data_IF_587478632709
#
_entry.id   IF_587478632709
#
_cell.length_a   1.000
_cell.length_b   1.000
_cell.length_c   1.000
_cell.angle_alpha   90.00
_cell.angle_beta   90.00
_cell.angle_gamma   90.00
#
_symmetry.space_group_name_H-M   'P 1'
#
loop_
_entity.id
_entity.type
_entity.pdbx_description
1 polymer ?
#
# COMPACT_ATOMS: atom_id res chain seq x y z
N UNK A 1 18.19 7.32 3.05
CA UNK A 1 17.61 5.98 3.36
C UNK A 1 17.47 6.43 4.79
N UNK A 2 15.96 6.81 4.94
CA UNK A 2 15.55 7.18 6.48
C UNK A 2 15.10 5.68 7.12
N UNK A 3 16.04 5.31 8.07
CA UNK A 3 16.07 4.35 9.03
C UNK A 3 14.63 4.50 10.23
N UNK A 4 13.68 4.19 9.63
CA UNK A 4 12.67 4.30 10.47
C UNK A 4 13.07 3.47 11.83
N UNK A 5 14.09 2.39 12.21
CA UNK A 5 14.39 1.59 13.15
C UNK A 5 15.25 2.27 14.21
N UNK A 6 16.06 3.47 13.27
CA UNK A 6 16.99 4.53 13.83
C UNK A 6 15.78 5.23 15.04
N UNK A 7 14.84 5.55 14.50
CA UNK A 7 13.72 6.72 15.14
C UNK A 7 12.78 6.13 16.27
N UNK A 8 12.86 4.52 16.08
CA UNK A 8 12.10 3.68 17.04
C UNK A 8 13.41 3.87 18.44
N UNK A 9 14.85 3.69 18.35
CA UNK A 9 15.57 3.55 19.28
C UNK A 9 15.44 4.80 19.97
N UNK A 10 15.19 6.17 19.25
CA UNK A 10 15.94 7.86 20.08
C UNK A 10 15.38 8.11 21.01
N UNK A 11 13.54 7.46 21.63
CA UNK A 11 12.53 8.65 21.62
C UNK A 11 12.23 7.38 23.51
N UNK A 12 13.20 7.02 23.91
CA UNK A 12 12.95 6.38 25.35
C UNK A 12 12.92 7.29 26.64
N UNK A 13 12.22 7.94 27.12
CA UNK A 13 11.66 8.77 27.81
C UNK A 13 10.32 9.49 28.59
N UNK A 14 9.94 9.07 29.26
CA UNK A 14 9.20 8.80 30.59
C UNK A 14 7.78 8.96 30.64
N UNK A 15 6.98 7.81 31.55
CA UNK A 15 5.72 7.85 30.94
C UNK A 15 4.93 8.63 32.04
N UNK A 16 3.97 8.99 31.61
CA UNK A 16 2.75 9.45 32.66
C UNK A 16 2.22 8.18 32.66
N UNK A 17 0.94 8.10 33.74
CA UNK A 17 -0.57 7.11 34.12
C UNK A 17 -1.29 7.23 33.22
N UNK A 18 -1.15 6.32 32.19
CA UNK A 18 -1.58 5.39 31.55
C UNK A 18 -1.72 3.98 31.68
N UNK A 19 -3.00 2.97 31.66
CA UNK A 19 -3.01 1.65 31.43
C UNK A 19 -2.18 1.08 30.33
N UNK A 20 -0.95 0.20 30.76
CA UNK A 20 0.02 0.52 30.55
C UNK A 20 -0.41 -1.07 29.60
N UNK A 21 -1.63 -1.75 29.60
CA UNK A 21 -2.30 -2.78 28.51
C UNK A 21 -2.81 -2.04 27.53
N UNK A 22 -3.31 -0.91 27.68
CA UNK A 22 -4.08 -0.36 26.40
C UNK A 22 -2.73 -0.02 25.31
N UNK A 23 -1.69 1.00 26.13
CA UNK A 23 -0.44 1.81 25.34
C UNK A 23 0.27 0.23 24.53
N UNK A 24 0.15 -0.62 24.82
CA UNK A 24 0.99 -2.10 24.63
C UNK A 24 0.05 -2.71 23.09
N UNK A 25 -0.92 -2.96 23.52
CA UNK A 25 -2.18 -3.17 22.62
C UNK A 25 -1.93 -1.93 21.02
N UNK A 26 -1.95 -1.08 21.60
CA UNK A 26 -1.75 0.30 20.45
C UNK A 26 -0.40 0.04 19.80
N UNK A 27 0.37 -0.06 20.06
CA UNK A 27 2.03 -0.39 20.16
C UNK A 27 1.75 -1.57 18.96
N UNK A 28 1.34 -2.58 19.32
CA UNK A 28 1.39 -3.80 18.32
C UNK A 28 0.77 -3.60 17.14
N UNK A 29 -0.69 -3.36 17.21
CA UNK A 29 -1.25 -2.82 16.30
C UNK A 29 -0.57 -1.48 15.15
N UNK A 30 -0.05 -0.85 15.86
CA UNK A 30 0.73 -0.28 14.31
C UNK A 30 1.66 -0.68 13.66
N UNK A 31 2.61 -1.49 14.77
CA UNK A 31 3.40 -2.24 14.06
C UNK A 31 2.81 -3.44 13.30
N UNK A 32 1.69 -3.82 12.88
CA UNK A 32 1.48 -4.69 11.99
C UNK A 32 0.88 -3.70 11.12
N UNK A 33 0.10 -2.63 10.99
CA UNK A 33 -0.54 -2.23 10.16
C UNK A 33 0.48 -0.79 9.44
N UNK A 34 1.67 -0.73 10.19
CA UNK A 34 2.34 0.31 9.12
C UNK A 34 3.21 -0.11 8.10
N UNK A 35 4.24 -1.30 8.39
CA UNK A 35 4.45 -1.69 6.87
C UNK A 35 4.12 -2.37 5.35
N UNK A 36 2.75 -2.59 5.68
CA UNK A 36 2.38 -2.57 4.35
C UNK A 36 2.07 -1.62 4.06
N UNK A 37 1.80 -0.41 4.42
CA UNK A 37 1.46 0.52 3.89
C UNK A 37 3.00 1.96 3.16
N UNK A 38 3.55 1.47 4.63
CA UNK A 38 5.70 2.19 3.80
C UNK A 38 5.82 1.27 3.29
N UNK A 39 5.91 0.03 2.77
CA UNK A 39 5.91 -0.88 1.56
C UNK A 39 5.62 -0.50 0.09
N UNK A 40 4.10 0.19 0.54
CA UNK A 40 3.76 0.65 -0.82
C UNK A 40 3.74 1.33 -1.15
N UNK A 41 4.21 2.65 -0.30
CA UNK A 41 4.17 3.86 -0.61
C UNK A 41 6.11 4.03 -0.76
N UNK A 42 7.08 3.30 -0.45
CA UNK A 42 8.48 3.12 -1.14
C UNK A 42 8.40 2.42 -2.22
N UNK A 43 7.33 1.61 -2.80
CA UNK A 43 7.53 0.70 -4.18
C UNK A 43 6.71 2.08 -5.22
N UNK A 44 6.14 2.98 -4.86
CA UNK A 44 5.94 4.17 -5.35
C UNK A 44 6.70 4.84 -5.40
N UNK A 45 7.72 5.17 -4.99
CA UNK A 45 8.79 6.08 -5.03
C UNK A 45 10.12 5.51 -5.26
N UNK A 46 10.01 4.25 -5.35
CA UNK A 46 11.73 3.52 -5.69
C UNK A 46 11.68 2.13 -7.01
N UNK A 47 10.51 2.37 -7.38
CA UNK A 47 9.94 1.42 -8.72
C UNK A 47 10.82 1.64 -10.01
N UNK A 48 12.08 0.88 -10.26
CA UNK A 48 13.08 0.99 -10.87
C UNK A 48 12.15 0.76 -12.57
N UNK A 49 12.44 1.35 -13.59
CA UNK A 49 11.74 1.53 -14.85
C UNK A 49 10.64 2.65 -14.67
N UNK A 50 10.20 3.53 -14.07
CA UNK A 50 9.31 3.90 -13.76
C UNK A 50 7.75 3.94 -14.55
N UNK A 51 6.55 3.16 -14.47
CA UNK A 51 6.09 3.51 -15.38
C UNK A 51 4.81 4.08 -15.57
N UNK A 52 4.76 4.45 -16.98
CA UNK A 52 3.94 5.32 -17.24
C UNK A 52 2.97 6.14 -16.99
N UNK A 53 2.31 4.93 -16.10
CA UNK A 53 1.21 5.34 -15.64
C UNK A 53 0.89 5.94 -14.14
N UNK A 54 2.53 6.44 -13.89
CA UNK A 54 2.50 6.75 -12.08
C UNK A 54 1.99 8.43 -12.57
N UNK A 55 1.70 9.03 -12.98
CA UNK A 55 1.58 10.54 -13.53
C UNK A 55 -0.04 10.42 -13.50
N UNK A 56 -0.80 9.07 -13.47
CA UNK A 56 -2.51 9.05 -13.89
C UNK A 56 -3.03 9.39 -12.74
N UNK A 57 -4.15 10.02 -12.85
CA UNK A 57 -4.90 10.38 -11.62
C UNK A 57 -5.66 8.92 -11.20
N UNK A 58 -5.47 7.82 -11.15
CA UNK A 58 -5.83 6.87 -10.60
C UNK A 58 -4.27 6.88 -9.62
N UNK A 59 -3.19 6.54 -9.79
CA UNK A 59 -2.37 6.80 -9.07
C UNK A 59 -1.84 7.54 -8.18
N UNK A 60 -2.12 8.83 -8.28
CA UNK A 60 -2.11 9.93 -7.29
C UNK A 60 -3.10 9.99 -6.54
N UNK A 61 -4.28 9.27 -6.59
CA UNK A 61 -5.05 9.41 -5.49
C UNK A 61 -5.08 8.11 -4.99
N UNK A 62 -3.96 7.08 -5.09
CA UNK A 62 -4.06 5.73 -4.66
C UNK A 62 -2.69 6.31 -3.65
N UNK A 63 -1.71 7.21 -4.02
CA UNK A 63 -0.61 7.56 -3.38
C UNK A 63 -1.04 8.61 -2.31
N UNK A 64 -2.45 9.57 -2.68
CA UNK A 64 -2.48 10.32 -1.56
C UNK A 64 -3.45 9.63 -0.48
N UNK A 65 -4.12 8.70 -0.98
CA UNK A 65 -4.88 8.21 0.33
C UNK A 65 -3.46 6.94 1.42
N UNK A 66 -2.64 6.66 1.07
CA UNK A 66 -1.79 6.26 1.09
C UNK A 66 -0.88 6.56 2.36
N UNK A 67 -0.35 8.02 1.49
CA UNK A 67 0.47 8.91 2.46
C UNK A 67 -0.58 9.58 3.79
N UNK A 68 -1.91 9.88 3.72
CA UNK A 68 -2.90 10.21 4.38
C UNK A 68 -2.99 9.79 5.50
N UNK A 69 -3.01 7.69 5.32
CA UNK A 69 -3.10 6.58 6.34
C UNK A 69 -1.90 6.65 6.79
N UNK A 70 -0.90 6.63 6.66
CA UNK A 70 0.86 6.76 7.08
C UNK A 70 0.92 7.85 8.06
N UNK A 71 0.14 9.18 7.56
CA UNK A 71 0.69 10.28 8.35
C UNK A 71 -0.10 10.24 9.93
N UNK A 72 -1.32 9.81 9.66
CA UNK A 72 -2.47 9.29 11.23
C UNK A 72 -1.28 8.37 11.82
N UNK A 73 -1.27 6.88 11.38
CA UNK A 73 -0.34 6.12 11.95
C UNK A 73 0.74 6.59 12.57
N UNK A 74 1.65 7.65 12.24
CA UNK A 74 2.86 8.12 12.53
C UNK A 74 2.63 9.00 13.46
N UNK A 75 1.02 9.74 13.43
CA UNK A 75 0.37 10.97 14.60
C UNK A 75 0.64 9.84 16.14
N UNK A 76 -0.13 8.54 15.76
CA UNK A 76 -0.10 7.65 16.98
C UNK A 76 0.65 7.18 17.68
N UNK A 77 1.76 6.63 16.58
CA UNK A 77 3.16 6.45 16.66
C UNK A 77 4.03 7.15 17.88
N UNK A 78 3.33 8.59 17.42
CA UNK A 78 4.65 9.15 18.33
C UNK A 78 3.97 9.95 19.78
N UNK A 79 2.56 9.75 19.96
CA UNK A 79 1.75 10.18 21.02
C UNK A 79 1.66 8.82 22.25
N UNK A 80 1.58 7.11 21.42
CA UNK A 80 1.84 5.67 21.93
C UNK A 80 3.25 6.07 22.48
N UNK A 81 4.03 5.97 22.09
CA UNK A 81 5.66 6.54 22.47
C UNK A 81 5.89 7.40 23.79
N UNK A 82 5.31 8.14 23.63
CA UNK A 82 5.59 9.36 24.54
C UNK A 82 4.00 9.02 25.76
N UNK A 83 3.39 8.07 25.63
CA UNK A 83 2.17 7.80 27.06
C UNK A 83 1.07 9.11 26.99
N UNK A 84 1.01 9.51 25.54
CA UNK A 84 -0.14 10.75 25.39
C UNK A 84 -1.63 10.25 24.71
N UNK A 85 -1.92 9.30 25.35
CA UNK A 85 -2.80 8.31 24.91
C UNK A 85 -4.38 9.74 24.49
N UNK A 86 -4.47 10.00 25.67
CA UNK A 86 -5.73 10.99 26.04
C UNK A 86 -5.72 12.35 24.93
N UNK A 87 -4.47 12.38 24.45
CA UNK A 87 -3.86 13.58 23.62
C UNK A 87 -4.19 12.92 21.91
N UNK A 88 -3.69 11.86 21.42
CA UNK A 88 -4.24 11.45 20.31
C UNK A 88 -6.06 10.74 20.39
N UNK A 89 -6.53 10.62 21.44
CA UNK A 89 -7.93 10.79 20.88
C UNK A 89 -8.63 12.22 20.57
N UNK A 90 -7.93 12.98 21.45
CA UNK A 90 -8.75 14.31 20.84
C UNK A 90 -8.29 14.78 19.41
N UNK A 91 -7.11 14.58 18.69
CA UNK A 91 -6.49 14.43 18.01
C UNK A 91 -6.86 14.18 16.70
N UNK A 92 -7.29 12.73 17.26
CA UNK A 92 -8.08 11.92 16.05
C UNK A 92 -9.70 12.19 16.32
N UNK A 93 -10.21 13.05 16.91
CA UNK A 93 -11.70 13.18 16.98
C UNK A 93 -11.34 14.85 16.26
N UNK A 94 -10.95 15.62 16.33
CA UNK A 94 -10.63 16.91 15.86
C UNK A 94 -10.05 16.49 14.60
N UNK A 95 -9.26 15.44 13.63
CA UNK A 95 -9.10 15.14 12.56
C UNK A 95 -10.31 14.68 12.04
N UNK A 96 -11.12 13.98 12.48
CA UNK A 96 -12.28 12.64 11.98
C UNK A 96 -13.35 14.04 11.72
N UNK A 97 -13.80 14.97 12.41
CA UNK A 97 -14.78 16.03 12.11
C UNK A 97 -14.27 16.80 11.34
N UNK A 98 -12.88 17.03 10.84
CA UNK A 98 -11.84 17.73 9.38
C UNK A 98 -12.17 16.98 8.31
N UNK A 99 -12.47 16.15 8.26
CA UNK A 99 -12.94 14.70 6.99
C UNK A 99 -14.01 15.06 6.76
N UNK A 100 -14.78 15.55 7.46
CA UNK A 100 -16.27 14.63 7.43
C UNK A 100 -16.65 16.28 6.44
N UNK A 101 -16.01 17.57 7.09
CA UNK A 101 -16.23 18.62 6.18
C UNK A 101 -15.58 18.75 5.07
N UNK A 102 -14.66 17.99 4.26
CA UNK A 102 -13.32 17.97 3.18
C UNK A 102 -13.49 17.50 2.68
N UNK A 103 -13.52 18.03 1.39
CA UNK A 103 -14.09 17.50 0.02
C UNK A 103 -12.70 16.64 -0.85
N UNK A 104 -11.47 16.96 -0.03
CA UNK A 104 -10.10 16.00 -0.19
C UNK A 104 -10.18 14.44 1.08
N UNK A 105 -11.14 14.46 1.87
CA UNK A 105 -11.06 13.79 3.03
C UNK A 105 -10.34 12.16 2.13
N UNK A 106 -9.79 11.69 2.71
CA UNK A 106 -9.46 10.22 2.65
C UNK A 106 -10.56 9.48 2.23
N UNK A 107 -11.73 9.53 3.02
CA UNK A 107 -13.26 9.15 2.20
C UNK A 107 -13.10 9.24 1.10
N UNK A 108 -13.28 10.29 0.81
CA UNK A 108 -14.01 11.23 -0.69
C UNK A 108 -12.85 10.58 -1.48
N UNK A 109 -11.82 10.73 -1.39
CA UNK A 109 -10.38 10.58 -1.98
C UNK A 109 -10.94 9.01 -2.86
N UNK A 110 -10.93 8.27 -1.86
CA UNK A 110 -11.27 6.76 -1.84
C UNK A 110 -12.44 6.68 -2.97
N UNK A 111 -13.31 6.98 -2.52
CA UNK A 111 -14.64 6.59 -3.55
C UNK A 111 -14.32 7.45 -4.71
N UNK A 112 -13.81 8.42 -4.69
CA UNK A 112 -13.14 9.13 -6.29
C UNK A 112 -12.21 8.19 -6.75
N UNK A 113 -11.29 7.28 -6.13
CA UNK A 113 -9.98 6.62 -7.06
C UNK A 113 -11.15 5.68 -7.15
N UNK A 114 -11.89 4.84 -6.54
CA UNK A 114 -12.56 3.54 -6.65
C UNK A 114 -13.87 4.02 -8.16
N UNK A 115 -14.34 4.67 -8.11
CA UNK A 115 -15.10 5.29 -9.35
C UNK A 115 -14.00 5.48 -10.79
N UNK A 116 -13.09 6.30 -10.29
CA UNK A 116 -12.37 6.09 -11.39
C UNK A 116 -11.76 4.69 -12.28
N UNK A 117 -11.06 3.93 -11.17
CA UNK A 117 -10.24 2.75 -11.37
C UNK A 117 -11.81 1.64 -11.95
N UNK A 118 -13.07 1.86 -11.66
CA UNK A 118 -14.34 0.99 -12.08
C UNK A 118 -14.32 1.65 -13.41
N UNK A 119 -14.36 2.71 -13.56
CA UNK A 119 -14.78 3.35 -15.20
C UNK A 119 -13.32 2.97 -16.15
N UNK A 120 -12.38 2.84 -15.88
CA UNK A 120 -11.08 2.67 -16.67
C UNK A 120 -10.69 1.38 -16.73
N UNK A 121 -11.12 0.60 -15.47
CA UNK A 121 -10.19 -1.08 -15.18
C UNK A 121 -10.79 -1.59 -14.42
N UNK A 122 -12.15 -1.88 -14.81
CA UNK A 122 -13.36 -2.59 -14.25
C UNK A 122 -13.03 -3.76 -13.44
N UNK A 123 -11.70 -4.85 -13.56
CA UNK A 123 -11.01 -5.72 -13.52
C UNK A 123 -10.15 -5.40 -11.76
N UNK A 124 -10.32 -4.36 -11.56
CA UNK A 124 -9.54 -3.63 -10.07
C UNK A 124 -8.14 -3.27 -10.40
N UNK A 125 -7.82 -2.90 -8.78
CA UNK A 125 -6.24 -2.56 -9.20
C UNK A 125 -5.00 -3.26 -8.82
N UNK A 126 -5.23 -4.79 -8.91
CA UNK A 126 -4.39 -5.65 -9.30
C UNK A 126 -4.13 -5.87 -10.51
N UNK A 127 -5.71 -6.29 -11.10
CA UNK A 127 -5.20 -5.87 -12.85
C UNK A 127 -4.64 -4.37 -13.30
N UNK A 128 -5.04 -3.37 -13.08
CA UNK A 128 -4.52 -2.25 -13.32
C UNK A 128 -2.76 -2.05 -13.30
N UNK A 129 -2.51 -2.29 -11.94
CA UNK A 129 -1.44 -2.59 -11.42
C UNK A 129 -0.30 -3.70 -12.67
N UNK A 130 -1.04 -4.48 -12.86
CA UNK A 130 -0.17 -5.57 -13.72
C UNK A 130 -0.22 -5.33 -15.49
N UNK A 131 -1.54 -4.71 -15.57
CA UNK A 131 -1.50 -3.92 -16.94
C UNK A 131 -0.50 -3.06 -17.55
N UNK A 132 -0.06 -1.92 -16.67
CA UNK A 132 0.90 -1.16 -16.38
C UNK A 132 2.37 -1.53 -15.98
N UNK A 133 2.25 -2.75 -15.47
CA UNK A 133 3.95 -3.24 -15.40
C UNK A 133 3.92 -3.81 -16.41
N UNK A 134 2.91 -4.36 -17.62
CA UNK A 134 3.47 -5.04 -18.81
C UNK A 134 3.53 -4.11 -19.80
N UNK A 135 2.83 -3.29 -19.74
CA UNK A 135 2.96 -1.70 -20.96
C UNK A 135 4.31 -1.25 -20.96
N UNK A 136 5.24 -1.25 -19.65
CA UNK A 136 6.38 -0.96 -19.79
C UNK A 136 7.36 -0.81 -21.15
N UNK A 137 8.02 -0.18 -21.84
CA UNK A 137 9.03 -0.36 -22.74
C UNK A 137 9.62 -1.16 -22.68
N UNK A 138 10.82 -1.09 -21.39
CA UNK A 138 11.63 -1.88 -21.25
C UNK A 138 11.15 -3.75 -21.32
N UNK A 139 10.66 -3.86 -20.20
CA UNK A 139 10.22 -5.71 -20.66
C UNK A 139 9.70 -6.00 -22.08
N UNK A 140 8.51 -5.08 -22.87
CA UNK A 140 8.57 -5.61 -23.59
C UNK A 140 9.46 -5.49 -25.18
N UNK A 141 10.04 -4.53 -24.88
CA UNK A 141 11.24 -4.55 -25.92
C UNK A 141 12.39 -5.78 -25.71
N UNK A 142 12.77 -6.15 -24.61
CA UNK A 142 13.61 -7.42 -24.24
C UNK A 142 13.14 -8.54 -24.62
N UNK A 143 12.11 -9.06 -24.36
CA UNK A 143 10.60 -9.95 -24.93
C UNK A 143 10.58 -9.99 -26.25
N UNK A 144 10.37 -9.12 -27.26
CA UNK A 144 10.39 -9.24 -28.70
C UNK A 144 11.88 -9.93 -28.99
N UNK A 145 13.04 -9.64 -28.39
CA UNK A 145 14.61 -9.68 -28.93
C UNK A 145 14.34 -11.74 -28.27
N UNK A 146 13.43 -12.21 -28.05
CA UNK A 146 13.49 -13.74 -27.98
C UNK A 146 13.49 -14.43 -26.19
N UNK A 147 13.92 -15.82 -25.87
CA UNK A 147 14.06 -15.91 -24.83
C UNK A 147 15.33 -16.34 -24.04
N UNK A 148 15.77 -15.57 -24.38
CA UNK A 148 17.11 -15.27 -23.57
C UNK A 148 17.38 -13.89 -22.94
N UNK A 149 17.09 -13.78 -21.77
CA UNK A 149 17.57 -12.14 -20.90
C UNK A 149 18.78 -12.36 -20.91
N UNK A 150 19.62 -11.67 -20.57
CA UNK A 150 20.82 -11.53 -20.32
C UNK A 150 20.95 -11.61 -18.94
N UNK A 151 22.04 -11.75 -18.16
CA UNK A 151 21.55 -11.53 -16.42
C UNK A 151 21.03 -10.55 -15.81
N UNK A 152 22.02 -9.71 -16.28
CA UNK A 152 21.65 -8.24 -16.13
C UNK A 152 20.46 -7.52 -16.52
N UNK A 153 19.52 -8.37 -17.39
CA UNK A 153 18.29 -7.92 -17.60
C UNK A 153 17.35 -8.79 -16.66
N UNK A 154 17.39 -10.15 -16.65
CA UNK A 154 17.01 -10.86 -15.39
C UNK A 154 17.26 -10.84 -13.92
N UNK A 155 18.42 -9.60 -13.21
CA UNK A 155 18.36 -8.72 -12.62
C UNK A 155 17.30 -7.74 -12.21
N UNK A 156 17.45 -6.90 -13.09
CA UNK A 156 16.79 -5.72 -13.70
C UNK A 156 15.31 -6.00 -13.20
N UNK A 157 14.74 -7.14 -14.08
CA UNK A 157 13.44 -7.88 -13.77
C UNK A 157 12.77 -7.95 -12.59
N UNK A 158 14.01 -8.68 -12.35
CA UNK A 158 13.66 -9.43 -10.89
C UNK A 158 13.44 -8.50 -9.55
N UNK A 159 14.23 -7.45 -9.55
CA UNK A 159 14.22 -5.98 -9.00
C UNK A 159 13.31 -5.06 -8.92
N UNK A 160 12.12 -4.96 -10.27
CA UNK A 160 10.97 -4.57 -10.72
C UNK A 160 10.42 -5.03 -10.21
N UNK A 161 10.34 -6.30 -10.27
CA UNK A 161 9.16 -6.92 -9.68
C UNK A 161 9.04 -7.47 -8.13
N UNK A 162 9.88 -7.29 -7.53
CA UNK A 162 10.06 -7.59 -6.00
C UNK A 162 9.98 -5.86 -5.50
N UNK A 163 10.55 -4.75 -6.33
CA UNK A 163 9.92 -3.56 -5.95
C UNK A 163 8.62 -3.56 -5.88
N UNK A 164 7.74 -3.80 -7.27
CA UNK A 164 6.45 -3.59 -7.11
C UNK A 164 5.19 -4.86 -6.64
N UNK A 165 6.09 -6.02 -6.23
CA UNK A 165 5.48 -6.74 -5.08
C UNK A 165 4.37 -6.16 -4.08
N UNK A 166 4.86 -4.71 -3.37
CA UNK A 166 4.10 -4.26 -2.12
C UNK A 166 2.53 -3.47 -2.74
N UNK A 167 2.67 -2.93 -4.09
CA UNK A 167 1.55 -2.09 -5.00
C UNK A 167 0.92 -2.96 -5.34
N UNK A 168 1.28 -4.60 -5.42
CA UNK A 168 0.29 -5.67 -6.13
C UNK A 168 -0.60 -5.88 -5.11
N UNK A 169 0.16 -6.08 -4.01
CA UNK A 169 -0.65 -6.66 -2.75
C UNK A 169 -1.34 -5.80 -1.76
N UNK A 170 -1.32 -4.70 -2.00
CA UNK A 170 -1.81 -3.54 -1.36
C UNK A 170 -3.33 -3.11 -1.68
N UNK A 171 -4.53 -4.06 -0.86
CA UNK A 171 -5.90 -3.69 -1.13
C UNK A 171 -6.20 -2.59 -0.35
N UNK A 172 -6.39 -1.81 -0.93
CA UNK A 172 -6.84 0.07 -0.52
C UNK A 172 -8.40 -0.28 0.33
N UNK A 173 -9.37 -1.48 -0.44
CA UNK A 173 -10.12 -1.44 0.67
C UNK A 173 -10.02 -1.82 2.44
N UNK A 174 -8.85 -2.97 2.33
CA UNK A 174 -8.22 -3.51 3.36
C UNK A 174 -7.62 -2.48 4.37
N UNK A 175 -6.75 -1.62 3.42
CA UNK A 175 -5.75 -0.70 3.69
C UNK A 175 -7.25 0.55 4.86
N UNK A 176 -7.89 1.17 4.29
CA UNK A 176 -8.90 1.73 4.95
C UNK A 176 -9.87 1.08 5.95
N UNK A 177 -10.31 -0.22 5.75
CA UNK A 177 -11.11 -0.72 6.32
C UNK A 177 -10.16 -0.90 7.60
N UNK A 178 -8.78 -1.04 8.08
CA UNK A 178 -8.24 -1.58 8.81
C UNK A 178 -7.69 0.13 9.83
N UNK A 179 -7.16 1.26 8.94
CA UNK A 179 -7.18 2.11 9.24
C UNK A 179 -8.42 2.67 10.23
N UNK A 180 -9.84 2.56 9.54
CA UNK A 180 -10.79 3.25 9.95
C UNK A 180 -11.14 2.47 11.23
N UNK A 181 -11.06 1.28 11.55
CA UNK A 181 -10.84 -0.02 13.16
C UNK A 181 -9.97 0.35 13.36
N UNK A 182 -8.96 0.74 13.10
CA UNK A 182 -8.14 1.39 14.43
C UNK A 182 -8.71 2.73 15.22
N UNK A 183 -9.09 3.87 14.68
CA UNK A 183 -9.52 5.17 14.60
C UNK A 183 -10.66 4.94 15.62
N UNK A 184 -11.35 3.80 15.20
CA UNK A 184 -12.76 3.78 15.83
C UNK A 184 -12.18 3.29 17.33
N UNK A 185 -11.00 2.57 17.88
CA UNK A 185 -10.33 2.62 19.47
C UNK A 185 -10.78 4.01 20.37
N UNK A 186 -10.43 5.20 19.47
CA UNK A 186 -10.27 5.93 19.88
C UNK A 186 -11.60 7.39 19.43
N UNK A 187 -12.61 7.12 18.53
CA UNK A 187 -13.69 7.82 18.22
C UNK A 187 -14.84 7.06 18.07
N UNK A 188 -15.04 6.09 18.28
CA UNK A 188 -16.30 5.39 18.46
C UNK A 188 -16.93 5.64 16.96
N UNK A 189 -16.44 6.17 16.04
CA UNK A 189 -16.83 6.21 14.49
C UNK A 189 -16.07 5.75 13.48
N UNK A 190 -16.57 4.92 12.65
CA UNK A 190 -16.09 4.30 11.54
C UNK A 190 -17.46 4.55 10.40
N UNK A 191 -16.67 5.00 9.26
CA UNK A 191 -17.31 5.08 8.02
C UNK A 191 -17.57 4.25 7.34
N UNK A 192 -18.90 3.91 6.60
CA UNK A 192 -19.25 3.01 5.66
C UNK A 192 -17.74 3.26 4.51
N UNK A 193 -17.47 1.92 4.07
CA UNK A 193 -16.30 1.74 2.64
C UNK A 193 -17.30 1.18 1.96
N UNK A 194 -17.37 1.60 0.73
CA UNK A 194 -18.20 1.32 -0.65
C UNK A 194 -17.12 -0.07 -0.77
N UNK A 195 -17.65 -1.44 -1.07
CA UNK A 195 -16.52 -2.36 -1.72
C UNK A 195 -16.90 -2.55 -3.27
N UNK A 196 -16.00 -2.60 -3.82
CA UNK A 196 -15.83 -2.62 -5.22
C UNK A 196 -16.13 -4.45 -5.23
N UNK A 197 -17.80 -4.97 -5.72
CA UNK A 197 -17.99 -6.17 -5.87
C UNK A 197 -17.15 -6.30 -7.63
N UNK A 198 -15.99 -6.93 -7.36
CA UNK A 198 -15.31 -7.42 -8.44
C UNK A 198 -16.22 -8.87 -8.46
N UNK A 199 -15.80 -9.24 -10.01
CA UNK A 199 -16.08 -10.44 -10.95
C UNK A 199 -14.75 -11.04 -10.59
N UNK A 200 -14.78 -12.01 -10.13
CA UNK A 200 -13.63 -12.74 -9.62
C UNK A 200 -13.04 -13.46 -11.29
N UNK A 201 -11.96 -12.95 -11.50
CA UNK A 201 -11.41 -13.20 -12.96
C UNK A 201 -10.28 -13.93 -12.73
N UNK A 202 -8.89 -12.80 -11.63
CA UNK A 202 -7.52 -12.94 -11.57
C UNK A 202 -7.23 -13.34 -10.21
N UNK A 203 -8.09 -14.45 -9.28
CA UNK A 203 -7.18 -14.76 -7.96
C UNK A 203 -6.19 -15.70 -8.59
N UNK A 204 -6.21 -16.46 -9.53
CA UNK A 204 -4.77 -17.44 -9.75
C UNK A 204 -3.72 -16.20 -9.84
N UNK A 205 -3.43 -15.06 -10.48
CA UNK A 205 -2.33 -14.91 -10.88
C UNK A 205 -1.69 -13.99 -9.45
N UNK A 206 -2.90 -13.40 -8.41
CA UNK A 206 -2.54 -13.12 -7.60
C UNK A 206 -2.56 -13.59 -6.22
N UNK A 207 -2.98 -15.08 -6.32
CA UNK A 207 -2.06 -16.21 -5.62
C UNK A 207 -0.67 -16.47 -5.64
N UNK A 208 -0.65 -16.53 -7.49
CA UNK A 208 0.98 -16.62 -7.78
C UNK A 208 1.97 -16.00 -7.17
N UNK A 209 1.42 -14.32 -7.05
CA UNK A 209 2.57 -12.72 -6.47
C UNK A 209 2.27 -13.50 -5.47
N UNK A 210 1.69 -13.40 -4.43
CA UNK A 210 1.47 -13.78 -3.31
C UNK A 210 2.73 -14.17 -2.59
N UNK A 211 2.69 -15.18 -2.79
CA UNK A 211 3.17 -16.56 -2.59
C UNK A 211 5.05 -16.69 -2.95
N UNK A 212 5.02 -15.64 -3.76
CA UNK A 212 6.81 -15.75 -4.28
C UNK A 212 7.36 -15.23 -2.93
N UNK A 213 8.56 -16.26 -2.62
CA UNK A 213 9.47 -15.56 -1.71
C UNK A 213 10.67 -14.34 -2.75
N UNK A 214 11.58 -14.18 -1.85
CA UNK A 214 12.44 -12.78 -1.94
C UNK A 214 13.46 -13.40 -3.12
N UNK A 215 13.78 -14.54 -3.10
CA UNK A 215 14.91 -15.71 -3.41
C UNK A 215 14.48 -15.60 -4.97
N UNK A 216 12.95 -15.92 -5.10
CA UNK A 216 12.00 -16.70 -6.36
C UNK A 216 11.51 -15.63 -7.46
N UNK A 217 12.16 -14.68 -7.44
CA UNK A 217 11.62 -13.58 -7.90
C UNK A 217 12.35 -13.64 -9.49
N UNK A 218 13.56 -14.29 -9.56
CA UNK A 218 13.99 -14.32 -11.19
C UNK A 218 13.03 -15.69 -11.69
N UNK A 219 12.52 -16.57 -10.93
CA UNK A 219 11.51 -17.99 -11.76
C UNK A 219 10.45 -17.11 -11.97
N UNK A 220 9.97 -16.28 -10.53
CA UNK A 220 8.52 -16.17 -11.01
C UNK A 220 8.32 -14.98 -12.02
N UNK A 221 9.32 -13.91 -12.03
CA UNK A 221 9.41 -13.63 -13.41
C UNK A 221 9.36 -14.60 -14.65
N UNK A 222 10.18 -15.48 -14.69
CA UNK A 222 10.07 -16.42 -15.88
C UNK A 222 8.54 -16.85 -16.03
N UNK A 223 8.48 -17.27 -14.97
CA UNK A 223 6.75 -17.56 -15.19
C UNK A 223 6.09 -16.66 -14.83
N UNK A 224 5.65 -15.50 -14.47
CA UNK A 224 4.46 -14.47 -14.87
C UNK A 224 4.82 -13.81 -15.98
N UNK A 225 6.22 -14.29 -16.44
CA UNK A 225 5.99 -13.73 -18.09
C UNK A 225 5.89 -14.53 -18.92
N UNK A 226 5.96 -15.89 -18.59
CA UNK A 226 5.47 -17.25 -19.86
C UNK A 226 4.10 -16.66 -19.62
N UNK A 227 3.00 -16.68 -18.80
CA UNK A 227 1.99 -16.78 -18.30
C UNK A 227 1.19 -16.00 -19.04
N UNK A 228 1.95 -14.59 -19.22
CA UNK A 228 1.39 -13.09 -20.28
C UNK A 228 2.00 -13.79 -21.81
N UNK A 229 2.89 -14.32 -21.57
CA UNK A 229 3.76 -14.67 -23.29
C UNK A 229 2.24 -15.20 -24.01
N UNK A 230 1.60 -16.09 -23.50
CA UNK A 230 0.78 -17.28 -23.43
C UNK A 230 -0.91 -16.98 -23.51
N UNK A 231 -0.42 -16.12 -23.01
CA UNK A 231 -2.09 -15.20 -23.08
C UNK A 231 -2.79 -14.51 -24.21
N UNK A 232 -1.99 -14.32 -24.95
CA UNK A 232 -2.49 -13.48 -26.58
C UNK A 232 -2.73 -14.92 -27.60
#
# INVERSE_FOLDING_TARGET
MFDWRELLLRNQSQAAQTDGTTLKMVEEQLLDLLPPIVGALNATANLPLEPTWFQSEIAQKFKLMLEGVEQQYLVAWNHVRNAQIQKLEEEYRIWYQKQLRSDKSLYRTYCQWQDLLIQQHAQGWFSWILLGLKAHPFPTRELKKGHSFTPETELLLAEFFRCAKPLIQTDTYAVLKDFYSFQAIFTQQSPFLPQLVQGISNSSEKEIFEKLEENEFVEAARIFWDILIVGN
#
